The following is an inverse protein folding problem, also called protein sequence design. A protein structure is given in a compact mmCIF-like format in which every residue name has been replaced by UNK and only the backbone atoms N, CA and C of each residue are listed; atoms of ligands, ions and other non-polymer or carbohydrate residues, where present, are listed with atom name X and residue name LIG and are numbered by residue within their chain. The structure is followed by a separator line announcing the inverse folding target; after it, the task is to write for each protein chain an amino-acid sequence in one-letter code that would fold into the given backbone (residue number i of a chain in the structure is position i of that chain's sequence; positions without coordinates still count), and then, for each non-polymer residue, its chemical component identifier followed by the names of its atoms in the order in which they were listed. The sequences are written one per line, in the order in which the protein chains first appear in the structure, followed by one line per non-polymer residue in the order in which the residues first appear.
data_IF_228628486925
#
_entry.id   IF_228628486925
#
_cell.length_a   1.000
_cell.length_b   1.000
_cell.length_c   1.000
_cell.angle_alpha   90.00
_cell.angle_beta   90.00
_cell.angle_gamma   90.00
#
_symmetry.space_group_name_H-M   'P 1'
#
loop_
_entity.id
_entity.type
_entity.pdbx_description
1 polymer ?
#
# COMPACT_ATOMS: atom_id res chain seq x y z
N UNK A 1 -10.78 -22.11 -50.35
CA UNK A 1 -9.27 -22.84 -50.37
C UNK A 1 -8.74 -23.32 -49.24
N UNK A 2 -8.30 -24.53 -48.94
CA UNK A 2 -7.97 -25.14 -47.97
C UNK A 2 -6.10 -25.45 -48.04
N UNK A 3 -5.21 -24.64 -47.61
CA UNK A 3 -3.77 -24.57 -48.01
C UNK A 3 -3.68 -26.36 -47.35
N UNK A 4 -2.75 -26.59 -48.39
CA UNK A 4 -2.42 -27.92 -48.70
C UNK A 4 -0.76 -28.14 -47.22
N UNK A 5 -0.66 -26.91 -47.22
CA UNK A 5 0.65 -26.80 -46.52
C UNK A 5 0.42 -26.53 -44.87
N UNK A 6 0.14 -26.15 -44.08
CA UNK A 6 0.59 -25.87 -42.81
C UNK A 6 2.31 -25.76 -42.63
N UNK A 7 2.16 -24.56 -42.62
CA UNK A 7 4.01 -23.86 -42.31
C UNK A 7 4.62 -24.34 -40.16
N UNK A 8 5.52 -24.98 -40.39
CA UNK A 8 5.22 -25.51 -38.92
C UNK A 8 5.99 -24.46 -38.29
N UNK A 9 5.61 -24.30 -37.04
CA UNK A 9 6.48 -22.79 -36.29
C UNK A 9 7.39 -23.22 -35.95
N UNK A 10 8.32 -22.34 -36.05
CA UNK A 10 9.50 -21.66 -36.13
C UNK A 10 9.84 -22.56 -34.37
N UNK A 11 10.76 -23.46 -34.81
CA UNK A 11 11.59 -24.15 -33.57
C UNK A 11 12.74 -23.25 -33.20
N UNK A 12 12.44 -22.44 -32.39
CA UNK A 12 13.59 -21.44 -32.11
C UNK A 12 14.68 -22.36 -31.18
N UNK A 13 16.09 -21.97 -30.94
CA UNK A 13 16.71 -22.85 -30.33
C UNK A 13 17.39 -22.54 -29.06
N UNK A 14 17.76 -23.66 -28.21
CA UNK A 14 17.95 -23.34 -27.31
C UNK A 14 18.53 -22.12 -26.29
N UNK A 15 19.54 -20.89 -27.40
CA UNK A 15 20.00 -19.66 -27.55
C UNK A 15 19.01 -19.06 -27.59
N UNK A 16 18.50 -19.07 -28.88
CA UNK A 16 17.00 -17.78 -28.92
C UNK A 16 15.96 -17.82 -27.82
N UNK A 17 15.54 -19.16 -27.27
CA UNK A 17 14.45 -19.28 -26.53
C UNK A 17 14.72 -18.55 -25.23
N UNK A 18 16.17 -18.73 -24.89
CA UNK A 18 16.64 -18.11 -23.42
C UNK A 18 16.65 -16.44 -23.89
N UNK A 19 16.99 -15.82 -24.92
CA UNK A 19 16.72 -14.39 -25.15
C UNK A 19 15.03 -14.04 -24.96
N UNK A 20 14.52 -13.91 -23.84
CA UNK A 20 14.17 -12.95 -23.43
C UNK A 20 13.86 -11.28 -23.31
N UNK A 21 13.45 -10.54 -24.74
CA UNK A 21 13.06 -9.32 -24.84
C UNK A 21 12.06 -8.83 -23.20
N UNK A 22 13.08 -7.60 -22.79
CA UNK A 22 12.71 -7.30 -21.44
C UNK A 22 11.79 -5.83 -22.12
N UNK A 23 10.22 -6.76 -21.63
CA UNK A 23 9.04 -5.48 -22.52
C UNK A 23 9.06 -4.49 -21.48
N UNK A 24 9.29 -3.04 -21.19
CA UNK A 24 8.95 -2.13 -20.18
C UNK A 24 7.60 -1.62 -20.44
N UNK A 25 6.45 -1.83 -21.16
CA UNK A 25 5.60 -1.61 -21.14
C UNK A 25 4.40 -1.49 -20.19
N UNK A 26 4.73 -1.92 -19.17
CA UNK A 26 3.96 -2.00 -17.82
C UNK A 26 2.79 -3.40 -17.70
N UNK A 27 2.90 -4.08 -18.96
CA UNK A 27 1.95 -5.28 -19.24
C UNK A 27 2.04 -5.48 -17.88
N UNK A 28 0.92 -6.21 -16.74
CA UNK A 28 1.05 -6.94 -15.90
C UNK A 28 0.11 -8.30 -16.22
N UNK A 29 0.98 -9.52 -15.98
CA UNK A 29 0.25 -10.51 -16.17
C UNK A 29 -0.49 -11.25 -15.14
N UNK A 30 -0.32 -11.15 -14.29
CA UNK A 30 -1.31 -11.08 -12.61
C UNK A 30 -1.41 -10.39 -12.21
N UNK A 31 -2.71 -9.19 -12.29
CA UNK A 31 -2.59 -7.73 -11.73
C UNK A 31 -2.82 -8.12 -9.89
N UNK A 32 -3.88 -9.41 -9.67
CA UNK A 32 -3.91 -9.69 -8.34
C UNK A 32 -2.82 -10.16 -7.83
N UNK A 33 -1.78 -10.93 -8.40
CA UNK A 33 -1.13 -10.93 -7.29
C UNK A 33 -0.09 -10.22 -7.21
N UNK A 34 0.12 -8.91 -7.91
CA UNK A 34 1.28 -8.06 -8.12
C UNK A 34 0.24 -6.83 -6.83
N UNK A 35 -1.07 -7.45 -6.81
CA UNK A 35 -1.82 -6.10 -5.64
C UNK A 35 -1.75 -6.85 -4.51
N UNK A 36 -1.95 -8.34 -4.12
CA UNK A 36 -1.34 -9.05 -3.30
C UNK A 36 -0.39 -9.18 -2.35
N UNK A 37 0.81 -9.31 -3.17
CA UNK A 37 2.38 -8.86 -2.91
C UNK A 37 2.77 -7.21 -2.12
N UNK A 38 1.58 -6.50 -2.84
CA UNK A 38 1.91 -4.99 -2.12
C UNK A 38 1.28 -4.90 -1.11
N UNK A 39 0.14 -5.75 -0.58
CA UNK A 39 0.37 -6.13 1.21
C UNK A 39 0.63 -6.67 1.77
N UNK A 40 1.29 -7.52 1.48
CA UNK A 40 2.32 -8.21 1.74
C UNK A 40 3.60 -7.57 2.77
N UNK A 41 4.64 -6.66 1.40
CA UNK A 41 5.11 -5.83 1.70
C UNK A 41 5.32 -4.47 2.59
N UNK A 42 3.75 -3.90 2.97
CA UNK A 42 3.74 -2.84 3.91
C UNK A 42 3.28 -3.24 5.25
N UNK A 43 3.71 -4.14 5.48
CA UNK A 43 3.47 -4.70 7.58
C UNK A 43 3.84 -3.42 8.18
N UNK A 44 3.06 -3.71 9.07
CA UNK A 44 2.52 -2.70 10.16
C UNK A 44 3.24 -3.95 11.66
N UNK A 45 3.91 -2.92 12.24
CA UNK A 45 4.15 -3.47 13.60
C UNK A 45 3.48 -3.00 14.39
N UNK A 46 2.75 -3.51 15.63
CA UNK A 46 1.91 -3.27 16.71
C UNK A 46 2.56 -1.77 17.31
N UNK A 47 4.22 -1.74 17.23
CA UNK A 47 4.60 -0.47 17.41
C UNK A 47 3.98 0.82 16.71
N UNK A 48 4.13 0.49 15.57
CA UNK A 48 4.04 1.41 14.59
C UNK A 48 2.97 1.78 14.58
N UNK A 49 1.94 0.82 14.72
CA UNK A 49 -0.23 1.19 14.98
C UNK A 49 0.06 2.19 15.86
N UNK A 50 0.60 1.72 17.29
CA UNK A 50 0.52 2.56 18.39
C UNK A 50 0.81 3.95 17.76
N UNK A 51 2.01 4.48 17.30
CA UNK A 51 2.35 5.40 17.35
C UNK A 51 2.11 6.20 16.37
N UNK A 52 1.12 5.80 15.04
CA UNK A 52 0.22 6.39 14.15
C UNK A 52 -1.44 7.02 14.93
N UNK A 53 -1.29 6.02 16.01
CA UNK A 53 -2.43 6.58 16.64
C UNK A 53 -2.78 7.37 17.25
N UNK A 54 -1.93 7.03 18.19
CA UNK A 54 -0.77 8.31 18.70
C UNK A 54 -1.09 9.39 17.95
N UNK A 55 -0.16 9.85 17.38
CA UNK A 55 0.11 10.98 16.43
C UNK A 55 -1.29 11.34 15.77
N UNK A 56 -1.98 10.47 15.23
CA UNK A 56 -3.25 11.02 14.40
C UNK A 56 -4.21 11.81 15.59
N UNK A 57 -4.35 11.11 16.96
CA UNK A 57 -4.99 11.85 17.87
C UNK A 57 -4.86 13.10 18.24
N UNK A 58 -3.39 13.19 18.05
CA UNK A 58 -3.09 14.98 18.16
C UNK A 58 -3.09 15.97 16.81
N UNK A 59 -2.68 15.25 15.70
CA UNK A 59 -2.64 15.93 14.78
C UNK A 59 -3.42 15.05 13.60
N UNK A 60 -4.83 15.62 13.26
CA UNK A 60 -5.53 14.99 12.95
C UNK A 60 -5.06 15.23 11.30
N UNK A 61 -4.96 13.67 10.29
CA UNK A 61 -4.49 13.69 8.99
C UNK A 61 -3.49 14.41 8.53
N UNK A 62 -2.57 14.77 9.61
CA UNK A 62 -1.35 15.41 9.12
C UNK A 62 -0.37 14.15 8.91
N UNK A 63 -0.69 13.62 7.73
CA UNK A 63 0.11 12.12 7.35
C UNK A 63 1.86 12.93 6.96
N UNK A 64 2.14 13.74 6.67
CA UNK A 64 3.45 14.59 6.53
C UNK A 64 4.07 14.26 7.85
N UNK A 65 3.91 14.74 9.31
CA UNK A 65 3.93 14.75 9.98
C UNK A 65 3.92 13.75 10.96
N UNK A 66 3.21 12.64 10.45
CA UNK A 66 2.90 11.43 11.26
C UNK A 66 4.39 10.39 10.68
N UNK A 67 4.46 10.51 9.78
CA UNK A 67 5.32 10.11 8.66
C UNK A 67 6.65 10.35 9.06
N UNK A 68 6.78 11.45 9.69
CA UNK A 68 8.53 11.78 10.35
C UNK A 68 8.78 11.14 11.56
N UNK A 69 7.44 10.47 12.19
CA UNK A 69 7.62 9.55 13.56
C UNK A 69 7.71 8.33 13.11
N UNK A 70 7.86 7.99 11.76
CA UNK A 70 7.87 6.19 11.46
C UNK A 70 8.93 6.03 10.37
N UNK A 71 10.03 5.21 10.67
CA UNK A 71 11.33 5.52 10.00
C UNK A 71 11.29 4.43 8.68
N UNK A 72 10.00 3.57 8.88
CA UNK A 72 10.01 2.92 7.89
C UNK A 72 8.91 2.93 7.03
N UNK A 73 8.18 4.02 7.37
CA UNK A 73 6.49 3.88 6.38
C UNK A 73 6.30 5.44 5.57
N UNK A 74 6.62 5.87 4.55
CA UNK A 74 5.96 6.71 3.81
C UNK A 74 4.83 7.73 4.56
N UNK A 75 4.67 8.52 3.65
CA UNK A 75 3.12 9.20 3.75
C UNK A 75 2.59 8.67 3.05
N UNK A 76 2.43 8.04 1.94
CA UNK A 76 1.44 7.03 1.00
C UNK A 76 1.43 6.10 1.98
N UNK A 77 2.36 5.30 2.43
CA UNK A 77 1.96 4.11 3.55
C UNK A 77 0.84 4.59 4.76
N UNK A 78 1.43 5.79 5.05
CA UNK A 78 0.10 6.45 6.44
C UNK A 78 -1.04 6.81 5.83
N UNK A 79 -1.45 7.01 4.60
CA UNK A 79 -2.60 7.34 3.75
C UNK A 79 -3.16 6.03 3.38
N UNK A 80 -2.60 4.93 3.08
CA UNK A 80 -2.76 3.86 3.07
C UNK A 80 -3.50 2.85 4.41
N UNK A 81 -2.59 3.38 4.92
CA UNK A 81 -2.98 2.73 6.60
C UNK A 81 -4.06 3.08 6.84
N UNK A 82 -4.35 4.48 7.24
CA UNK A 82 -5.38 5.37 7.23
C UNK A 82 -6.67 4.59 7.01
N UNK A 83 -6.64 4.67 5.23
CA UNK A 83 -8.36 4.23 4.60
C UNK A 83 -8.10 2.69 5.01
N UNK A 84 -7.30 1.64 5.03
CA UNK A 84 -7.58 0.07 5.45
C UNK A 84 -8.03 0.15 7.15
N UNK A 85 -8.20 1.41 7.82
CA UNK A 85 -8.31 0.92 9.11
C UNK A 85 -9.63 2.38 9.51
N UNK A 86 -9.37 3.06 9.04
CA UNK A 86 -10.52 4.23 9.46
C UNK A 86 -11.39 3.80 10.05
N UNK A 87 -12.28 2.53 9.68
CA UNK A 87 -13.74 2.02 9.82
C UNK A 87 -13.47 1.07 11.05
N UNK A 88 -12.70 0.58 11.06
CA UNK A 88 -12.36 0.23 12.27
C UNK A 88 -11.93 0.12 13.51
N UNK A 89 -10.89 1.13 13.41
CA UNK A 89 -10.52 2.02 14.73
C UNK A 89 -10.90 3.28 14.72
N UNK A 90 -11.90 3.59 14.09
CA UNK A 90 -12.86 4.54 14.48
C UNK A 90 -12.15 6.08 14.60
N UNK A 91 -11.22 5.93 13.90
CA UNK A 91 -10.83 7.52 14.30
C UNK A 91 -11.67 8.79 14.31
N UNK A 92 -12.68 9.16 13.41
CA UNK A 92 -13.35 10.03 13.61
C UNK A 92 -14.14 10.04 15.54
N UNK A 93 -14.39 9.44 16.23
CA UNK A 93 -15.13 8.88 17.36
C UNK A 93 -13.89 9.38 18.46
N UNK A 94 -12.49 9.00 17.98
CA UNK A 94 -11.17 8.82 19.01
C UNK A 94 -10.76 10.58 18.82
N UNK A 95 -10.24 10.98 17.62
CA UNK A 95 -10.63 12.39 17.41
C UNK A 95 -11.24 13.42 18.64
N UNK A 96 -12.87 12.93 18.19
CA UNK A 96 -13.80 13.77 19.02
C UNK A 96 -13.83 13.47 20.54
N UNK A 97 -13.02 12.29 20.88
CA UNK A 97 -13.21 12.18 22.56
C UNK A 97 -12.01 12.91 22.75
N UNK A 98 -10.46 12.80 21.73
CA UNK A 98 -9.69 13.92 22.53
C UNK A 98 -9.91 15.24 22.53
N UNK A 99 -10.89 16.00 21.45
CA UNK A 99 -10.88 17.10 22.06
C UNK A 99 -11.50 17.40 22.95
N UNK A 100 -12.93 16.53 23.38
CA UNK A 100 -13.57 16.96 24.83
C UNK A 100 -12.83 16.89 25.96
N UNK A 101 -11.96 15.78 26.06
CA UNK A 101 -11.19 15.75 27.31
C UNK A 101 -10.01 17.29 27.11
N UNK A 102 -9.58 17.44 26.09
CA UNK A 102 -8.57 18.84 26.43
C UNK A 102 -9.25 19.94 26.69
N UNK A 103 -10.24 20.20 26.31
CA UNK A 103 -11.35 21.29 26.72
C UNK A 103 -11.89 21.59 27.86
N UNK A 104 -11.90 20.35 28.84
CA UNK A 104 -11.97 20.57 30.19
C UNK A 104 -10.66 20.60 30.87
N UNK A 105 -9.57 20.76 30.72
CA UNK A 105 -8.46 20.87 30.97
C UNK A 105 -7.98 22.13 31.72
N UNK A 106 -8.36 23.07 30.37
CA UNK A 106 -8.15 24.52 29.95
C UNK A 106 -8.92 25.61 30.84
N UNK A 107 -9.97 25.37 31.84
CA UNK A 107 -10.91 25.63 32.90
C UNK A 107 -10.86 25.38 34.18
N UNK A 108 -9.08 25.42 34.40
CA UNK A 108 -8.56 25.61 35.47
C UNK A 108 -7.62 26.45 36.05
#
# INVERSE_FOLDING_TARGET
MRQLAVIPPMLYDAEQQRIKFINMNGLMDDPMKVYKDRQVMNMWSEQEKETFREKFMQHPKNFGLIASFLDRKTVADCVLYYYLTKKNENYKNLVRRNYRRRGKNQVR
#
